data_IF_670886630201
#
_entry.id   IF_670886630201
#
_cell.length_a   1.000
_cell.length_b   1.000
_cell.length_c   1.000
_cell.angle_alpha   90.00
_cell.angle_beta   90.00
_cell.angle_gamma   90.00
#
_symmetry.space_group_name_H-M   'P 1'
#
loop_
_entity.id
_entity.type
_entity.pdbx_description
1 polymer ?
#
# COMPACT_ATOMS: atom_id res chain seq x y z
N UNK A 1 -2.86 30.74 21.18
CA UNK A 1 -1.79 31.41 21.35
C UNK A 1 -1.32 31.62 19.43
N UNK A 2 -1.38 32.09 18.98
CA UNK A 2 -0.42 32.10 17.51
C UNK A 2 0.67 32.11 17.24
N UNK A 3 1.74 30.91 17.12
CA UNK A 3 3.18 31.16 16.97
C UNK A 3 3.36 32.06 15.51
N UNK A 4 3.75 32.54 15.39
CA UNK A 4 4.26 33.37 14.65
C UNK A 4 6.06 33.08 14.33
N UNK A 5 6.28 32.15 13.28
CA UNK A 5 7.63 31.75 13.10
C UNK A 5 7.66 30.30 12.59
N UNK A 6 6.77 30.22 12.61
CA UNK A 6 6.99 28.22 11.64
C UNK A 6 7.92 28.22 10.23
N UNK A 7 9.11 28.89 9.96
CA UNK A 7 9.86 28.45 9.07
C UNK A 7 11.05 27.44 9.11
N UNK A 8 11.05 27.18 10.36
CA UNK A 8 12.54 26.26 10.35
C UNK A 8 12.23 25.47 11.44
N UNK A 9 10.74 24.24 11.00
CA UNK A 9 11.01 23.46 12.23
C UNK A 9 11.36 21.79 11.48
N UNK A 10 12.37 20.99 12.29
CA UNK A 10 12.99 20.18 11.90
C UNK A 10 12.29 19.11 12.97
N UNK A 11 12.05 17.99 12.07
CA UNK A 11 11.81 16.37 12.14
C UNK A 11 11.48 15.98 14.00
N UNK A 12 12.92 17.00 14.69
CA UNK A 12 12.72 16.73 15.83
C UNK A 12 11.60 17.66 16.78
N UNK A 13 11.38 18.97 16.75
CA UNK A 13 10.06 19.61 16.85
C UNK A 13 8.74 18.94 16.65
N UNK A 14 8.77 18.63 15.82
CA UNK A 14 7.35 17.67 15.39
C UNK A 14 6.90 16.76 16.39
N UNK A 15 7.95 15.90 16.70
CA UNK A 15 7.65 14.52 17.82
C UNK A 15 7.70 15.50 19.26
N UNK A 16 8.35 16.84 19.37
CA UNK A 16 8.08 17.70 20.58
C UNK A 16 6.80 18.09 20.70
N UNK A 17 6.56 18.31 19.90
CA UNK A 17 4.85 19.22 19.85
C UNK A 17 3.57 17.90 20.51
N UNK A 18 3.91 16.72 19.61
CA UNK A 18 3.15 15.40 19.78
C UNK A 18 2.87 15.17 21.34
N UNK A 19 4.11 15.14 21.83
CA UNK A 19 4.28 15.17 23.36
C UNK A 19 3.71 16.20 24.25
N UNK A 20 3.14 17.22 23.62
CA UNK A 20 2.96 17.90 24.41
C UNK A 20 1.21 18.04 24.61
N UNK A 21 0.53 17.16 24.07
CA UNK A 21 -0.96 16.76 24.48
C UNK A 21 -1.82 17.81 23.45
N UNK A 22 -1.48 18.26 22.32
CA UNK A 22 -1.99 19.51 21.23
C UNK A 22 -2.67 18.56 20.24
N UNK A 23 -3.78 18.03 21.02
CA UNK A 23 -4.50 16.78 20.43
C UNK A 23 -5.31 17.61 18.99
N UNK A 24 -5.26 18.69 18.68
CA UNK A 24 -5.26 19.55 16.79
C UNK A 24 -4.21 19.92 16.69
N UNK A 25 -3.10 19.54 16.17
CA UNK A 25 -1.86 20.12 15.30
C UNK A 25 -2.55 20.93 13.88
N UNK A 26 -2.44 21.86 13.85
CA UNK A 26 -2.84 23.10 12.40
C UNK A 26 -1.59 23.33 11.62
N UNK A 27 -1.23 21.67 10.71
CA UNK A 27 -0.23 22.13 9.37
C UNK A 27 -0.57 23.28 8.65
N UNK A 28 0.33 24.26 8.53
CA UNK A 28 0.00 25.16 7.35
C UNK A 28 0.25 24.52 5.65
N UNK A 29 -0.73 24.70 5.33
CA UNK A 29 -0.33 24.32 3.86
C UNK A 29 0.69 23.64 2.92
N UNK A 30 2.15 24.97 3.05
CA UNK A 30 3.33 24.60 2.80
C UNK A 30 3.61 23.66 3.71
N UNK A 31 3.83 23.11 4.87
CA UNK A 31 4.60 22.15 5.70
C UNK A 31 3.38 20.95 5.31
N UNK A 32 2.33 20.93 5.01
CA UNK A 32 1.43 19.47 4.12
C UNK A 32 2.41 19.35 3.30
N UNK A 33 2.67 20.34 2.04
CA UNK A 33 2.94 19.97 0.84
C UNK A 33 4.84 19.12 0.91
N UNK A 34 4.88 19.54 1.84
CA UNK A 34 6.63 19.19 1.87
C UNK A 34 6.63 17.90 2.78
N UNK A 35 5.98 17.86 3.81
CA UNK A 35 5.83 16.30 4.42
C UNK A 35 4.72 15.61 3.77
N UNK A 36 4.50 15.84 2.81
CA UNK A 36 3.42 14.44 1.65
C UNK A 36 4.93 14.34 1.10
N UNK A 37 5.34 15.09 0.54
CA UNK A 37 6.25 14.94 -0.45
C UNK A 37 7.60 14.17 0.08
N UNK A 38 7.88 14.05 0.88
CA UNK A 38 9.03 13.62 1.96
C UNK A 38 8.26 12.66 2.43
N UNK A 39 7.24 11.95 2.20
CA UNK A 39 6.42 11.20 3.10
C UNK A 39 6.24 9.85 1.51
N UNK A 40 5.90 10.57 0.93
CA UNK A 40 5.16 9.68 -0.45
C UNK A 40 6.68 9.03 -0.83
N UNK A 41 7.90 9.75 -0.93
CA UNK A 41 9.31 9.49 -1.31
C UNK A 41 9.62 8.33 -0.49
N UNK A 42 9.60 8.55 0.67
CA UNK A 42 10.20 7.20 2.01
C UNK A 42 9.03 6.08 1.54
N UNK A 43 7.76 6.56 1.85
CA UNK A 43 6.91 5.50 1.20
C UNK A 43 7.05 4.16 0.20
N UNK A 44 7.64 5.10 -0.81
CA UNK A 44 8.13 4.19 -2.35
C UNK A 44 9.30 3.59 -2.03
N UNK A 45 10.31 4.40 -1.58
CA UNK A 45 11.83 3.60 -1.40
C UNK A 45 11.50 2.32 -0.07
N UNK A 46 10.86 2.46 1.28
CA UNK A 46 10.50 1.29 1.76
C UNK A 46 9.42 0.31 1.07
N UNK A 47 8.68 0.52 0.36
CA UNK A 47 8.27 -0.58 -0.55
C UNK A 47 8.36 -1.18 -1.46
N UNK A 48 9.67 -0.64 -1.87
CA UNK A 48 10.48 -1.37 -3.02
C UNK A 48 11.37 -2.39 -2.25
N UNK A 49 11.75 -2.36 -0.84
CA UNK A 49 12.18 -3.44 -0.16
C UNK A 49 11.31 -4.43 0.18
N UNK A 50 10.08 -3.98 0.91
CA UNK A 50 8.98 -4.72 1.54
C UNK A 50 7.90 -5.26 0.10
N UNK A 51 8.03 -5.04 -0.61
CA UNK A 51 7.34 -6.21 -2.02
C UNK A 51 7.77 -7.10 -2.56
N UNK A 52 9.12 -7.50 -2.30
CA UNK A 52 9.46 -8.95 -2.54
C UNK A 52 9.21 -9.81 -0.90
N UNK A 53 9.27 -9.44 -0.14
CA UNK A 53 9.01 -10.12 1.01
C UNK A 53 7.31 -10.68 1.00
N UNK A 54 6.27 -9.30 0.14
CA UNK A 54 5.22 -9.59 0.55
C UNK A 54 4.76 -10.44 -0.88
N UNK A 55 5.35 -10.49 -2.16
CA UNK A 55 5.47 -11.21 -3.19
C UNK A 55 5.84 -12.93 -2.42
N UNK A 56 6.77 -12.99 -1.73
CA UNK A 56 7.34 -15.03 -1.04
C UNK A 56 6.22 -14.89 -0.52
N UNK A 57 5.68 -14.00 0.26
CA UNK A 57 4.70 -14.66 1.25
C UNK A 57 3.21 -14.92 0.74
N UNK A 58 2.92 -14.17 -0.73
CA UNK A 58 1.94 -14.70 -1.27
C UNK A 58 2.19 -15.40 -2.11
N UNK A 59 3.32 -16.04 -2.80
CA UNK A 59 3.61 -17.47 -3.30
C UNK A 59 3.25 -18.50 -2.58
N UNK A 60 3.53 -18.45 -1.36
CA UNK A 60 3.65 -18.97 0.21
C UNK A 60 2.67 -19.66 -0.09
N UNK A 61 1.28 -18.68 0.68
CA UNK A 61 0.15 -18.38 0.74
C UNK A 61 -0.95 -19.39 -0.64
N UNK A 62 -0.08 -19.33 -1.52
CA UNK A 62 -1.15 -19.80 -2.65
C UNK A 62 -0.74 -21.17 -3.15
N UNK A 63 0.61 -21.27 -2.46
CA UNK A 63 0.77 -23.22 -2.77
C UNK A 63 0.07 -23.91 -1.73
N UNK A 64 -0.11 -23.03 -0.21
CA UNK A 64 -0.95 -23.37 0.95
C UNK A 64 -2.24 -24.15 -0.09
N UNK A 65 -2.89 -23.18 -0.71
CA UNK A 65 -4.17 -22.85 -1.42
C UNK A 65 -4.07 -23.99 -1.99
N UNK A 66 -3.30 -23.90 -3.27
CA UNK A 66 -3.14 -25.19 -4.12
C UNK A 66 -3.13 -26.19 -3.55
N UNK A 67 -2.88 -26.63 -2.37
CA UNK A 67 -2.68 -28.09 -1.79
C UNK A 67 -4.22 -28.48 -1.22
N UNK A 68 -5.24 -27.72 -0.74
CA UNK A 68 -6.36 -27.72 -0.23
C UNK A 68 -7.37 -28.14 -1.19
N UNK A 69 -7.31 -27.06 -2.76
CA UNK A 69 -8.20 -27.25 -3.24
C UNK A 69 -8.58 -28.03 -4.24
N UNK A 70 -9.72 -28.62 -4.66
CA UNK A 70 -10.15 -29.71 -5.98
C UNK A 70 -9.65 -29.47 -7.20
N UNK A 71 -9.00 -30.38 -7.57
CA UNK A 71 -8.33 -30.18 -9.01
C UNK A 71 -9.35 -29.48 -10.18
N UNK A 72 -10.28 -29.73 -9.89
CA UNK A 72 -11.73 -28.90 -11.21
C UNK A 72 -11.57 -26.98 -10.71
N UNK A 73 -11.49 -26.68 -9.60
CA UNK A 73 -11.43 -25.77 -9.50
C UNK A 73 -9.97 -24.83 -9.51
N UNK A 74 -8.70 -25.64 -9.67
CA UNK A 74 -7.94 -24.72 -9.51
C UNK A 74 -7.67 -23.68 -10.95
N UNK A 75 -7.69 -24.55 -11.75
CA UNK A 75 -7.90 -23.77 -13.14
C UNK A 75 -8.43 -22.37 -12.57
N UNK A 76 -9.71 -22.37 -12.46
CA UNK A 76 -10.96 -20.75 -12.33
C UNK A 76 -10.06 -19.64 -10.97
N UNK A 77 -9.55 -20.95 -9.98
CA UNK A 77 -9.09 -19.88 -8.97
C UNK A 77 -7.69 -18.97 -9.55
N UNK A 78 -7.16 -20.12 -10.19
CA UNK A 78 -5.53 -19.55 -10.24
C UNK A 78 -5.85 -17.90 -11.20
N UNK A 79 -6.42 -18.38 -12.26
CA UNK A 79 -7.07 -17.39 -13.20
C UNK A 79 -7.34 -16.06 -12.35
N UNK A 80 -7.74 -16.24 -11.71
CA UNK A 80 -8.81 -15.15 -11.10
C UNK A 80 -7.18 -14.30 -9.77
N UNK A 81 -6.90 -15.32 -9.20
CA UNK A 81 -5.85 -15.40 -8.01
C UNK A 81 -4.36 -14.46 -8.38
N UNK A 82 -4.27 -15.09 -9.74
CA UNK A 82 -2.93 -14.46 -10.16
C UNK A 82 -3.07 -12.94 -10.64
N UNK A 83 -4.33 -12.00 -10.70
CA UNK A 83 -4.38 -11.17 -10.87
C UNK A 83 -4.64 -10.29 -9.51
N UNK A 84 -3.95 -11.21 -8.48
CA UNK A 84 -3.65 -10.15 -7.09
C UNK A 84 -2.19 -10.24 -7.48
N UNK A 85 -1.42 -11.19 -7.57
CA UNK A 85 -0.09 -10.95 -7.57
C UNK A 85 -0.02 -10.22 -8.66
N UNK A 86 -0.19 -9.85 -10.19
CA UNK A 86 0.35 -8.73 -11.09
C UNK A 86 -0.03 -7.61 -10.74
N UNK A 87 -1.25 -7.68 -9.70
CA UNK A 87 -0.95 -6.42 -8.88
C UNK A 87 -0.25 -5.44 -8.32
N UNK A 88 0.16 -6.21 -7.44
CA UNK A 88 1.14 -6.36 -6.44
C UNK A 88 2.58 -5.95 -7.37
N UNK A 89 3.09 -6.93 -7.90
CA UNK A 89 4.20 -7.16 -8.99
C UNK A 89 4.34 -5.52 -10.07
N UNK A 90 3.12 -5.32 -10.37
CA UNK A 90 3.00 -3.50 -11.04
C UNK A 90 3.38 -2.55 -10.21
N UNK A 91 2.65 -2.42 -8.98
CA UNK A 91 2.81 -1.51 -7.90
C UNK A 91 4.31 -1.74 -7.42
N UNK A 92 4.95 -2.80 -7.76
CA UNK A 92 6.47 -2.69 -6.95
C UNK A 92 7.59 -2.25 -8.48
N UNK A 93 7.21 -2.47 -9.56
CA UNK A 93 7.99 -2.00 -10.61
C UNK A 93 7.50 -0.36 -11.16
N UNK A 94 6.55 0.46 -10.37
CA UNK A 94 5.94 1.90 -10.37
C UNK A 94 6.70 2.16 -9.28
N UNK A 95 6.92 1.54 -7.99
CA UNK A 95 7.23 2.10 -6.96
C UNK A 95 9.37 2.36 -7.43
N UNK A 96 9.75 2.06 -8.72
CA UNK A 96 11.37 2.82 -8.89
C UNK A 96 11.64 3.75 -9.74
N UNK A 97 10.02 4.25 -10.17
CA UNK A 97 9.86 5.21 -10.83
C UNK A 97 9.77 6.17 -10.11
N UNK A 98 10.98 7.11 -9.79
CA UNK A 98 10.97 8.65 -9.01
C UNK A 98 9.79 9.03 -9.74
N UNK A 99 9.49 9.63 -10.50
CA UNK A 99 8.56 10.75 -10.74
C UNK A 99 6.83 10.23 -9.94
N UNK A 100 6.79 8.65 -10.15
CA UNK A 100 5.82 8.35 -9.49
C UNK A 100 5.58 8.16 -8.44
N UNK A 101 6.74 8.23 -7.27
CA UNK A 101 6.89 8.53 -5.77
C UNK A 101 5.44 9.34 -5.66
N UNK A 102 5.25 10.49 -6.98
CA UNK A 102 4.42 11.65 -5.79
C UNK A 102 2.78 10.98 -5.80
N UNK A 103 2.56 9.91 -6.77
CA UNK A 103 1.00 8.76 -6.88
C UNK A 103 1.25 7.43 -6.20
N UNK A 104 2.01 7.54 -5.52
CA UNK A 104 2.28 6.81 -4.21
C UNK A 104 0.98 6.22 -4.08
N UNK A 105 0.35 6.88 -3.37
CA UNK A 105 -0.69 6.63 -2.16
C UNK A 105 -1.91 6.05 -3.21
N UNK A 106 -2.10 6.87 -4.18
CA UNK A 106 -2.67 6.44 -5.12
C UNK A 106 -3.33 5.62 -5.93
N UNK A 107 -1.93 5.02 -6.76
CA UNK A 107 -1.87 3.54 -7.23
C UNK A 107 -1.72 2.45 -6.48
N UNK A 108 -1.28 2.67 -5.29
CA UNK A 108 -1.03 1.26 -3.90
C UNK A 108 -2.55 1.22 -3.22
N UNK A 109 -3.07 2.80 -3.21
CA UNK A 109 -4.66 2.60 -3.05
C UNK A 109 -5.69 1.63 -3.91
N UNK A 110 -5.50 2.00 -5.12
CA UNK A 110 -6.11 1.59 -6.27
C UNK A 110 -6.28 0.36 -6.10
N UNK A 111 -4.59 -0.37 -6.67
CA UNK A 111 -3.97 -1.69 -6.31
C UNK A 111 -4.61 -2.25 -5.24
N UNK A 112 -4.63 -1.69 -3.85
CA UNK A 112 -4.98 -2.73 -2.56
C UNK A 112 -6.62 -2.97 -2.80
N UNK A 113 -6.91 -2.09 -2.78
CA UNK A 113 -8.86 -1.84 -3.23
C UNK A 113 -8.84 -2.80 -4.31
N UNK A 114 -8.59 -2.88 -5.48
CA UNK A 114 -8.71 -4.23 -6.35
C UNK A 114 -8.16 -5.19 -6.16
N UNK A 115 -7.02 -5.48 -5.36
CA UNK A 115 -6.89 -6.97 -4.73
C UNK A 115 -8.14 -7.47 -4.03
N UNK A 116 -8.36 -6.78 -3.39
CA UNK A 116 -9.55 -7.15 -1.97
C UNK A 116 -10.56 -7.39 -2.95
N UNK A 117 -11.17 -6.87 -3.67
CA UNK A 117 -12.64 -6.63 -4.86
C UNK A 117 -12.31 -7.87 -5.33
N UNK A 118 -11.27 -8.81 -5.82
CA UNK A 118 -11.21 -9.72 -6.45
C UNK A 118 -10.96 -10.95 -5.75
N UNK A 119 -10.36 -10.74 -4.66
CA UNK A 119 -10.67 -11.98 -3.45
C UNK A 119 -12.13 -12.19 -3.13
N UNK A 120 -13.23 -10.94 -2.76
CA UNK A 120 -14.87 -11.39 -3.01
C UNK A 120 -15.51 -11.87 -4.17
N UNK A 121 -14.87 -11.55 -4.96
CA UNK A 121 -14.73 -12.08 -6.32
C UNK A 121 -14.73 -13.58 -6.50
N UNK A 122 -13.40 -13.67 -6.15
CA UNK A 122 -13.38 -15.38 -6.03
C UNK A 122 -13.86 -16.42 -5.38
N UNK A 123 -14.28 -15.63 -4.36
CA UNK A 123 -14.80 -16.51 -3.08
C UNK A 123 -16.68 -16.64 -3.48
N UNK A 124 -17.22 -15.51 -4.43
CA UNK A 124 -18.68 -15.90 -4.82
C UNK A 124 -18.60 -17.00 -5.86
N UNK A 125 -17.66 -16.80 -6.70
CA UNK A 125 -17.81 -18.00 -8.20
C UNK A 125 -17.07 -19.06 -7.84
N UNK A 126 -16.06 -19.33 -6.79
CA UNK A 126 -16.11 -20.62 -6.26
C UNK A 126 -17.00 -21.20 -5.62
N UNK A 127 -17.71 -20.65 -4.79
CA UNK A 127 -19.31 -20.61 -4.08
C UNK A 127 -20.32 -21.02 -5.23
N UNK A 128 -20.70 -20.34 -6.08
CA UNK A 128 -21.69 -20.25 -7.18
C UNK A 128 -21.38 -21.65 -8.61
N UNK A 129 -19.51 -22.36 -8.55
CA UNK A 129 -19.27 -22.72 -9.18
C UNK A 129 -19.54 -24.08 -8.70
N UNK A 130 -20.16 -24.26 -7.19
CA UNK A 130 -20.60 -25.51 -6.81
C UNK A 130 -22.44 -26.12 -6.96
#
# INVERSE_FOLDING_TARGET
MKLQGSNILGQEQIDLLTTRGLNFVWFPKQLETIYRFQYQNGAAYEFRYRAPIILILYLFLSFGIYQVLPTEQVLSWLSYYSWVGIIVLIAWILSFIKKLNQWFDYYVGIGSSAAVAITFILINVLENGQ
#
